data_IF_709182798760
#
_entry.id   IF_709182798760
#
_cell.length_a   1.000
_cell.length_b   1.000
_cell.length_c   1.000
_cell.angle_alpha   90.00
_cell.angle_beta   90.00
_cell.angle_gamma   90.00
#
_symmetry.space_group_name_H-M   'P 1'
#
loop_
_entity.id
_entity.type
_entity.pdbx_description
1 polymer ?
#
# COMPACT_ATOMS: atom_id res chain seq x y z
N UNK A 1 7.21 -24.09 -6.09
CA UNK A 1 7.39 -22.05 -6.38
C UNK A 1 6.18 -22.17 -4.95
N UNK A 2 6.57 -20.52 -4.43
CA UNK A 2 5.82 -19.63 -3.91
C UNK A 2 5.43 -19.01 -4.39
N UNK A 3 3.81 -18.65 -4.23
CA UNK A 3 3.19 -17.55 -4.80
C UNK A 3 3.64 -16.16 -4.52
N UNK A 4 3.11 -15.25 -5.12
CA UNK A 4 3.19 -13.93 -5.01
C UNK A 4 2.04 -13.57 -3.84
N UNK A 5 2.90 -12.80 -3.29
CA UNK A 5 1.79 -11.84 -2.15
C UNK A 5 1.34 -10.48 -2.44
N UNK A 6 0.25 -10.32 -2.66
CA UNK A 6 -0.08 -8.98 -2.55
C UNK A 6 -0.61 -8.10 -1.31
N UNK A 7 -0.20 -6.62 -1.09
CA UNK A 7 -0.84 -6.31 0.29
C UNK A 7 -1.43 -4.66 -0.88
N UNK A 8 -2.04 -4.50 -0.42
CA UNK A 8 -3.67 -3.65 -0.80
C UNK A 8 -3.44 -2.69 0.85
N UNK A 9 -3.46 -1.64 0.78
CA UNK A 9 -3.16 -0.84 1.69
C UNK A 9 -4.16 0.75 1.89
N UNK A 10 -5.32 1.16 2.28
CA UNK A 10 -6.18 2.18 1.81
C UNK A 10 -5.53 3.08 2.88
N UNK A 11 -5.90 4.71 2.41
CA UNK A 11 -5.30 5.37 3.65
C UNK A 11 -6.46 6.71 3.15
N UNK A 12 -6.85 7.24 4.21
CA UNK A 12 -7.54 8.34 4.18
C UNK A 12 -7.25 9.76 4.99
N UNK A 13 -6.24 11.05 3.57
CA UNK A 13 -5.80 12.10 3.84
C UNK A 13 -6.89 13.12 4.68
N UNK A 14 -6.40 13.68 5.41
CA UNK A 14 -7.40 14.60 5.98
C UNK A 14 -7.54 15.59 4.99
N UNK A 15 -8.50 16.52 4.68
CA UNK A 15 -9.41 17.22 3.94
C UNK A 15 -7.84 18.66 3.90
N UNK A 16 -7.49 18.92 2.80
CA UNK A 16 -6.39 19.69 2.43
C UNK A 16 -4.87 18.75 2.39
N UNK A 17 -5.16 17.81 2.87
CA UNK A 17 -3.27 17.16 3.00
C UNK A 17 -3.20 16.15 1.79
N UNK A 18 -4.00 16.20 1.46
CA UNK A 18 -3.77 14.83 -0.01
C UNK A 18 -2.59 15.02 -0.89
N UNK A 19 -2.37 15.94 -1.34
CA UNK A 19 -1.17 16.57 -2.13
C UNK A 19 0.12 16.49 -1.23
N UNK A 20 0.30 16.38 -0.01
CA UNK A 20 1.19 16.35 0.59
C UNK A 20 1.25 14.64 0.98
N UNK A 21 -0.08 14.04 0.88
CA UNK A 21 0.20 12.68 1.59
C UNK A 21 0.86 11.83 0.45
N UNK A 22 0.22 12.18 -1.06
CA UNK A 22 0.49 11.80 -2.22
C UNK A 22 1.89 11.83 -2.29
N UNK A 23 3.03 12.65 -1.99
CA UNK A 23 4.17 13.10 -2.69
C UNK A 23 4.90 12.08 -1.40
N UNK A 24 4.73 12.16 0.04
CA UNK A 24 4.66 11.49 0.77
C UNK A 24 5.14 10.27 0.85
N UNK A 25 3.93 9.31 -0.27
CA UNK A 25 3.84 8.03 -0.25
C UNK A 25 4.71 8.03 -1.40
N UNK A 26 4.92 8.83 -2.73
CA UNK A 26 5.46 8.83 -3.77
C UNK A 26 7.13 8.05 -3.92
N UNK A 27 7.33 9.06 -2.57
CA UNK A 27 9.01 9.27 -1.78
C UNK A 27 9.30 7.61 -1.69
N UNK A 28 7.91 7.71 -0.54
CA UNK A 28 8.30 6.40 0.25
C UNK A 28 8.27 4.45 -0.48
N UNK A 29 7.28 4.44 -1.91
CA UNK A 29 7.41 3.77 -2.94
C UNK A 29 8.99 3.61 -3.74
N UNK A 30 9.50 5.21 -3.74
CA UNK A 30 10.75 5.03 -4.45
C UNK A 30 12.18 4.83 -3.42
N UNK A 31 11.72 4.45 -2.66
CA UNK A 31 12.78 3.86 -1.50
C UNK A 31 12.74 2.52 -1.14
N UNK A 32 11.52 2.34 -0.93
CA UNK A 32 11.21 0.88 -1.07
C UNK A 32 11.09 -0.24 -2.41
N UNK A 33 11.41 0.83 -3.19
CA UNK A 33 11.58 0.43 -4.85
C UNK A 33 12.49 -0.81 -4.82
N UNK A 34 12.42 -2.27 -5.31
CA UNK A 34 13.63 -3.45 -4.94
C UNK A 34 13.25 -4.43 -6.17
N UNK A 35 13.93 -4.84 -7.15
CA UNK A 35 13.33 -5.95 -7.85
C UNK A 35 12.57 -7.12 -7.60
N UNK A 36 11.37 -7.46 -8.42
CA UNK A 36 10.45 -7.96 -8.20
C UNK A 36 9.43 -7.76 -7.65
N UNK A 37 9.71 -6.28 -7.04
CA UNK A 37 8.59 -5.80 -6.13
C UNK A 37 7.33 -4.58 -7.18
N UNK A 38 6.07 -4.94 -7.26
CA UNK A 38 5.73 -3.79 -8.25
C UNK A 38 4.39 -2.70 -7.04
N UNK A 39 4.61 -1.96 -7.36
CA UNK A 39 3.80 -0.72 -6.94
C UNK A 39 2.67 0.26 -7.93
N UNK A 40 1.69 0.01 -7.41
CA UNK A 40 0.56 0.50 -7.71
C UNK A 40 0.07 1.97 -7.00
N UNK A 41 -0.26 3.10 -7.35
CA UNK A 41 -0.34 3.79 -6.14
C UNK A 41 -1.64 4.71 -7.12
N UNK A 42 -3.43 4.82 -6.21
CA UNK A 42 -4.47 4.94 -6.76
C UNK A 42 -5.33 5.91 -5.58
N UNK A 43 -5.71 6.89 -6.50
CA UNK A 43 -6.61 7.75 -5.90
C UNK A 43 -8.11 7.51 -6.23
N UNK A 44 -8.32 7.57 -5.10
CA UNK A 44 -10.27 7.02 -5.44
C UNK A 44 -11.21 8.26 -5.72
N UNK A 45 -12.03 8.24 -6.03
CA UNK A 45 -13.00 9.16 -6.12
C UNK A 45 -13.78 10.24 -5.04
N UNK A 46 -13.55 9.20 -4.01
CA UNK A 46 -13.60 9.72 -2.32
C UNK A 46 -12.79 10.55 -1.78
N UNK A 47 -11.48 10.64 -2.41
CA UNK A 47 -10.21 11.53 -1.41
C UNK A 47 -9.73 10.41 -0.69
N UNK A 48 -9.95 9.01 -1.16
CA UNK A 48 -9.20 8.19 -0.16
C UNK A 48 -7.76 7.69 -1.05
N UNK A 49 -6.74 7.20 -0.94
CA UNK A 49 -5.20 6.55 -1.69
C UNK A 49 -5.12 5.04 -1.21
N UNK A 50 -5.29 4.46 -1.85
CA UNK A 50 -4.80 3.02 -2.11
C UNK A 50 -3.82 2.63 -2.74
N UNK A 51 -2.60 1.94 -1.80
CA UNK A 51 -1.19 1.58 -2.47
C UNK A 51 -1.45 -0.07 -2.76
N UNK A 52 -1.16 -0.21 -3.58
CA UNK A 52 -1.56 -1.60 -4.19
C UNK A 52 -0.10 -2.37 -4.77
N UNK A 53 0.61 -3.28 -3.69
CA UNK A 53 2.00 -3.90 -4.10
C UNK A 53 1.96 -5.20 -4.13
N UNK A 54 2.68 -5.67 -5.46
CA UNK A 54 2.99 -7.01 -5.67
C UNK A 54 4.28 -8.04 -5.08
N UNK A 55 4.51 -8.55 -4.25
CA UNK A 55 5.54 -9.00 -3.82
C UNK A 55 6.13 -10.56 -4.01
N UNK A 56 7.36 -11.03 -4.12
CA UNK A 56 7.82 -12.05 -4.23
C UNK A 56 7.17 -13.14 -3.07
N UNK A 57 7.33 -12.76 -1.88
CA UNK A 57 7.55 -13.75 -1.00
C UNK A 57 6.65 -12.84 0.35
N UNK A 58 5.83 -13.93 1.06
CA UNK A 58 5.89 -12.92 2.73
C UNK A 58 6.72 -12.45 3.31
N UNK A 59 8.11 -12.51 2.92
CA UNK A 59 8.95 -12.48 3.90
C UNK A 59 9.24 -10.77 3.46
N UNK A 60 8.94 -10.85 2.15
CA UNK A 60 9.31 -9.05 1.85
C UNK A 60 8.39 -8.18 2.79
N UNK A 61 7.05 -8.69 2.91
CA UNK A 61 6.43 -7.59 4.07
C UNK A 61 6.90 -8.01 5.16
N UNK A 62 7.41 -8.88 5.81
CA UNK A 62 8.05 -9.02 6.98
C UNK A 62 9.14 -8.08 7.11
N UNK A 63 10.26 -8.29 6.41
CA UNK A 63 11.20 -6.93 5.71
C UNK A 63 10.89 -5.50 6.01
N UNK A 64 9.81 -5.10 5.35
CA UNK A 64 9.36 -3.74 5.06
C UNK A 64 8.55 -3.19 6.60
N UNK A 65 8.17 -4.29 7.28
CA UNK A 65 7.05 -3.93 8.11
C UNK A 65 7.88 -2.57 8.89
N UNK A 66 8.44 -3.18 9.28
CA UNK A 66 9.36 -1.67 10.20
C UNK A 66 9.84 -0.60 10.24
N UNK A 67 10.08 -0.64 8.45
CA UNK A 67 10.26 0.76 7.99
C UNK A 67 9.12 1.51 7.69
N UNK A 68 7.97 0.56 7.44
CA UNK A 68 6.25 1.27 6.98
C UNK A 68 5.92 1.87 7.99
N UNK A 69 5.76 1.16 8.91
CA UNK A 69 5.76 1.65 10.54
C UNK A 69 6.29 2.78 10.52
N UNK A 70 7.37 3.35 10.96
CA UNK A 70 8.45 4.18 11.09
C UNK A 70 7.74 5.32 10.06
N UNK A 71 7.71 5.29 9.23
CA UNK A 71 7.44 6.11 7.83
C UNK A 71 5.80 6.56 8.22
N UNK A 72 4.56 5.36 8.52
CA UNK A 72 3.05 6.20 8.56
C UNK A 72 3.27 7.31 10.23
N UNK A 73 3.89 6.29 11.22
CA UNK A 73 4.63 7.80 12.17
C UNK A 73 4.73 9.13 11.71
N UNK A 74 5.61 9.29 10.46
CA UNK A 74 5.77 10.43 10.00
C UNK A 74 4.70 11.34 9.00
N UNK A 75 3.99 10.51 8.93
CA UNK A 75 2.45 11.12 8.15
C UNK A 75 1.64 11.31 9.10
N UNK A 76 1.56 10.91 10.30
CA UNK A 76 0.45 10.76 11.09
C UNK A 76 -0.54 11.50 11.16
N UNK A 77 0.03 12.66 11.12
CA UNK A 77 -0.96 14.10 10.87
C UNK A 77 -1.30 14.48 9.83
N UNK A 78 -1.01 13.83 8.83
CA UNK A 78 -1.74 14.12 7.50
C UNK A 78 -3.23 12.89 7.46
N UNK A 79 -3.36 12.56 8.32
CA UNK A 79 -3.96 10.67 7.80
C UNK A 79 -4.85 11.14 8.91
N UNK A 80 -6.59 10.77 8.48
CA UNK A 80 -7.65 10.54 9.48
C UNK A 80 -7.87 8.96 9.99
N UNK A 81 -7.94 8.98 11.05
CA UNK A 81 -8.46 8.13 11.90
C UNK A 81 -9.41 7.11 11.72
N UNK A 82 -9.91 6.02 11.33
CA UNK A 82 -11.24 5.22 11.40
C UNK A 82 -11.50 4.92 12.88
N UNK A 83 -12.74 4.75 13.56
CA UNK A 83 -13.33 4.62 14.76
C UNK A 83 -12.32 3.74 15.46
N UNK A 84 -11.71 2.61 15.50
CA UNK A 84 -10.56 2.55 15.90
C UNK A 84 -9.35 2.49 16.36
N UNK A 85 -9.23 4.33 15.51
CA UNK A 85 -7.66 4.43 16.20
C UNK A 85 -6.89 4.53 15.19
N UNK A 86 -7.05 3.58 13.69
CA UNK A 86 -5.98 3.01 12.39
C UNK A 86 -6.17 4.20 11.44
N UNK A 87 -4.90 4.35 11.46
CA UNK A 87 -4.33 5.63 10.06
C UNK A 87 -4.84 4.41 9.21
N UNK A 88 -4.71 3.02 8.67
CA UNK A 88 -4.71 2.60 7.53
C UNK A 88 -5.73 1.30 7.37
N UNK A 89 -6.70 1.37 6.51
CA UNK A 89 -6.78 -0.21 6.26
C UNK A 89 -6.14 -1.16 5.40
N UNK A 90 -5.49 -2.16 6.05
CA UNK A 90 -4.39 -2.92 5.07
C UNK A 90 -4.97 -5.00 5.31
N UNK A 91 -4.82 -4.97 3.89
CA UNK A 91 -5.29 -6.37 3.37
C UNK A 91 -4.01 -7.04 2.55
N UNK A 92 -3.80 -8.00 2.98
CA UNK A 92 -3.19 -8.66 1.99
C UNK A 92 -3.01 -10.19 1.91
N UNK A 93 -2.65 -10.86 0.70
CA UNK A 93 -3.53 -12.39 0.60
C UNK A 93 -2.63 -12.87 -0.81
N UNK A 94 -2.74 -14.00 -0.46
CA UNK A 94 -1.52 -15.18 -1.80
C UNK A 94 -2.24 -14.95 -3.32
N UNK A 95 -1.73 -14.82 -3.99
CA UNK A 95 -1.61 -14.98 -5.82
C UNK A 95 -2.65 -16.41 -5.80
N UNK A 96 -3.41 -16.24 -6.52
CA UNK A 96 -3.70 -17.98 -6.38
C UNK A 96 -3.36 -18.42 -7.84
N UNK A 97 -3.21 -19.75 -8.04
CA UNK A 97 -2.73 -20.64 -8.62
C UNK A 97 -3.57 -21.10 -9.86
N UNK A 98 -4.75 -20.38 -9.83
CA UNK A 98 -5.59 -20.69 -11.04
C UNK A 98 -5.46 -19.24 -12.09
N UNK A 99 -5.37 -19.37 -13.10
CA UNK A 99 -5.29 -18.41 -14.47
C UNK A 99 -5.80 -16.93 -13.90
N UNK A 100 -4.65 -15.93 -13.76
CA UNK A 100 -4.65 -14.60 -13.28
C UNK A 100 -5.47 -13.61 -13.86
N UNK A 101 -5.06 -13.80 -15.00
CA UNK A 101 -5.29 -12.70 -16.17
C UNK A 101 -6.80 -13.45 -17.22
N UNK A 102 -7.90 -12.58 -16.63
CA UNK A 102 -9.02 -13.25 -17.61
C UNK A 102 -8.88 -11.92 -18.97
N UNK A 103 -9.12 -12.59 -19.99
CA UNK A 103 -9.08 -11.27 -21.05
C UNK A 103 -10.35 -11.52 -21.63
N UNK A 104 -11.30 -10.35 -22.01
CA UNK A 104 -12.62 -9.97 -22.61
C UNK A 104 -12.28 -10.09 -23.67
N UNK A 105 -12.95 -11.29 -24.36
CA UNK A 105 -12.93 -10.97 -25.83
C UNK A 105 -14.26 -10.49 -26.66
#
# INVERSE_FOLDING_TARGET
>A
MENAVWSVIKYKPKDGCTDAFKEALERLAKIMSKPGITWSLIELDTGEVVQISRLPSIDTIVEGQIEGLEWLDTVDHLLEKDAEGSRTQAYSGLEMDAPHSFQSK
#
